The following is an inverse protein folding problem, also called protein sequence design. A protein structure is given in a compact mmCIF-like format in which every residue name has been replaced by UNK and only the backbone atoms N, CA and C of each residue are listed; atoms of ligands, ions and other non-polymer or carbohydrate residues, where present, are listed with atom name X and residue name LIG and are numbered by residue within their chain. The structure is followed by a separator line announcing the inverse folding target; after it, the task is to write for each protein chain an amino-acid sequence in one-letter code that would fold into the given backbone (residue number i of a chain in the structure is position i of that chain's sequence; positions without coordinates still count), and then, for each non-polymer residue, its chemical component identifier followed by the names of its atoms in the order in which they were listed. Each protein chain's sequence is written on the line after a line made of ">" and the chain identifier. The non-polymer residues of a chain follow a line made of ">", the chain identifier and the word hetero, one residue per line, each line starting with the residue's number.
data_IF_019944138305
#
_entry.id   IF_019944138305
#
_cell.length_a   1.000
_cell.length_b   1.000
_cell.length_c   1.000
_cell.angle_alpha   90.00
_cell.angle_beta   90.00
_cell.angle_gamma   90.00
#
_symmetry.space_group_name_H-M   'P 1'
#
loop_
_entity.id
_entity.type
_entity.pdbx_description
1 polymer ?
#
# COMPACT_ATOMS: atom_id res chain seq x y z
N UNK A 1 30.10 -39.72 -21.32
CA UNK A 1 29.25 -38.88 -20.79
C UNK A 1 27.99 -38.58 -20.14
N UNK A 2 28.15 -38.43 -18.93
CA UNK A 2 27.19 -38.94 -17.77
C UNK A 2 25.80 -37.70 -17.96
N UNK A 3 25.04 -38.13 -18.90
CA UNK A 3 23.32 -37.34 -18.82
C UNK A 3 23.06 -37.05 -17.35
N UNK A 4 23.58 -35.61 -16.59
CA UNK A 4 22.86 -35.53 -15.24
C UNK A 4 21.69 -35.33 -15.35
N UNK A 5 21.08 -36.05 -15.06
CA UNK A 5 19.34 -36.31 -14.85
C UNK A 5 19.43 -35.01 -13.59
N UNK A 6 19.13 -33.76 -13.91
CA UNK A 6 18.63 -32.49 -13.00
C UNK A 6 17.36 -33.18 -12.87
N UNK A 7 17.18 -33.70 -11.43
CA UNK A 7 16.35 -33.94 -10.42
C UNK A 7 15.42 -32.91 -10.82
N UNK A 8 13.79 -32.82 -10.95
CA UNK A 8 13.01 -31.60 -10.63
C UNK A 8 13.46 -31.33 -9.05
N UNK A 9 13.62 -30.09 -9.59
CA UNK A 9 13.79 -28.80 -7.98
C UNK A 9 12.65 -29.67 -6.81
N UNK A 10 13.03 -29.91 -6.06
CA UNK A 10 12.28 -30.33 -4.60
C UNK A 10 11.74 -29.04 -4.10
N UNK A 11 10.30 -29.27 -4.12
CA UNK A 11 9.65 -27.97 -3.99
C UNK A 11 10.29 -26.92 -2.72
N UNK A 12 11.13 -27.57 -2.08
CA UNK A 12 11.70 -26.52 -1.02
C UNK A 12 12.46 -25.00 -1.66
N UNK A 13 12.98 -25.58 -2.73
CA UNK A 13 14.23 -24.77 -3.24
C UNK A 13 13.32 -23.83 -4.16
N UNK A 14 12.31 -23.80 -4.72
CA UNK A 14 11.55 -23.37 -5.49
C UNK A 14 10.74 -22.22 -4.80
N UNK A 15 10.66 -22.25 -3.47
CA UNK A 15 9.99 -21.36 -2.96
C UNK A 15 10.74 -20.06 -2.64
N UNK A 16 11.94 -20.23 -1.98
CA UNK A 16 13.21 -19.30 -2.22
C UNK A 16 13.74 -18.73 -3.43
N UNK A 17 13.60 -19.69 -4.66
CA UNK A 17 13.88 -19.32 -6.31
C UNK A 17 13.18 -18.23 -6.97
N UNK A 18 11.60 -18.84 -6.52
CA UNK A 18 10.49 -18.50 -7.61
C UNK A 18 9.25 -18.71 -6.90
N UNK A 19 8.99 -17.76 -5.96
CA UNK A 19 7.45 -17.51 -5.35
C UNK A 19 6.67 -18.00 -6.22
N UNK A 20 6.48 -17.38 -7.52
CA UNK A 20 5.64 -17.46 -8.52
C UNK A 20 5.37 -18.23 -8.97
N UNK A 21 6.53 -19.28 -9.19
CA UNK A 21 6.37 -20.77 -9.76
C UNK A 21 6.40 -21.66 -9.03
N UNK A 22 6.56 -21.39 -7.53
CA UNK A 22 6.06 -22.14 -6.87
C UNK A 22 4.66 -21.98 -6.04
N UNK A 23 3.76 -21.11 -5.95
CA UNK A 23 2.74 -20.68 -5.76
C UNK A 23 1.64 -21.43 -6.75
N UNK A 24 2.20 -21.41 -8.18
CA UNK A 24 1.41 -21.81 -9.60
C UNK A 24 1.37 -23.06 -9.11
N UNK A 25 2.84 -24.28 -8.53
CA UNK A 25 2.45 -25.58 -8.45
C UNK A 25 1.61 -26.11 -7.44
N UNK A 26 1.77 -25.59 -6.50
CA UNK A 26 1.32 -25.64 -5.17
C UNK A 26 -0.45 -25.46 -5.41
N UNK A 27 -0.76 -24.56 -6.68
CA UNK A 27 -2.63 -24.66 -7.10
C UNK A 27 -2.57 -25.49 -8.26
N UNK A 28 -1.57 -26.02 -8.44
CA UNK A 28 -2.02 -27.11 -9.47
C UNK A 28 -1.97 -28.70 -8.64
N UNK A 29 -1.32 -28.54 -7.55
CA UNK A 29 -1.25 -29.93 -6.95
C UNK A 29 -2.66 -29.88 -6.16
N UNK A 30 -3.27 -28.65 -5.74
CA UNK A 30 -4.72 -28.55 -4.81
C UNK A 30 -5.98 -29.05 -6.00
N UNK A 31 -5.65 -28.67 -7.21
CA UNK A 31 -6.65 -28.66 -7.98
C UNK A 31 -6.43 -30.16 -8.74
N UNK A 32 -5.67 -30.79 -8.77
CA UNK A 32 -5.19 -32.20 -9.06
C UNK A 32 -5.84 -33.45 -7.90
N UNK A 33 -6.12 -32.75 -6.73
CA UNK A 33 -6.52 -33.49 -5.93
C UNK A 33 -5.09 -34.65 -5.07
N UNK A 34 -3.84 -34.00 -5.45
CA UNK A 34 -2.85 -34.29 -5.11
C UNK A 34 -2.22 -33.83 -3.50
N UNK A 35 -3.10 -34.01 -2.74
CA UNK A 35 -3.29 -33.34 -1.37
C UNK A 35 -1.45 -33.92 -0.15
N UNK A 36 -1.13 -35.36 -0.71
CA UNK A 36 0.01 -35.39 -0.17
C UNK A 36 1.33 -34.79 -0.66
N UNK A 37 1.72 -34.06 -1.42
CA UNK A 37 2.31 -33.02 -2.10
C UNK A 37 2.68 -31.73 -1.61
N UNK A 38 1.26 -31.53 -1.36
CA UNK A 38 1.04 -29.95 -1.04
C UNK A 38 2.34 -29.67 0.24
N UNK A 39 3.16 -28.56 -0.09
CA UNK A 39 3.82 -27.86 0.96
C UNK A 39 2.81 -26.87 2.10
N UNK A 40 2.17 -27.80 3.10
CA UNK A 40 1.36 -27.02 3.59
C UNK A 40 1.97 -26.19 4.83
N UNK A 41 2.77 -26.42 5.49
CA UNK A 41 3.52 -25.40 6.49
C UNK A 41 3.54 -23.65 5.64
N UNK A 42 4.37 -23.66 4.31
CA UNK A 42 4.56 -22.52 3.94
C UNK A 42 3.71 -21.93 3.28
N UNK A 43 2.25 -22.76 2.58
CA UNK A 43 1.34 -22.25 2.31
C UNK A 43 0.13 -21.55 3.03
N UNK A 44 0.25 -22.24 4.34
CA UNK A 44 -0.59 -21.11 5.52
C UNK A 44 0.51 -20.44 5.87
N UNK A 45 1.56 -20.39 5.55
CA UNK A 45 2.23 -18.87 6.11
C UNK A 45 2.27 -17.95 4.54
N UNK A 46 1.89 -18.13 3.27
CA UNK A 46 1.30 -17.64 2.27
C UNK A 46 -0.04 -16.88 2.04
N UNK A 47 -0.94 -17.84 2.68
CA UNK A 47 -2.13 -17.53 2.97
C UNK A 47 -2.10 -16.18 4.39
N UNK A 48 -1.78 -16.52 5.46
CA UNK A 48 -1.67 -15.49 6.24
C UNK A 48 -0.71 -14.27 5.85
N UNK A 49 0.32 -14.29 4.94
CA UNK A 49 0.86 -13.18 4.58
C UNK A 49 0.15 -12.42 3.61
N UNK A 50 -0.61 -12.73 2.66
CA UNK A 50 -1.43 -12.12 2.30
C UNK A 50 -2.18 -10.87 2.45
N UNK A 51 -3.03 -11.47 3.77
CA UNK A 51 -3.45 -10.24 4.87
C UNK A 51 -2.92 -9.48 4.95
N UNK A 52 -1.57 -9.49 5.71
CA UNK A 52 -0.34 -8.77 6.00
C UNK A 52 -0.16 -7.73 5.09
N UNK A 53 -0.06 -8.36 3.74
CA UNK A 53 0.31 -7.51 2.82
C UNK A 53 -0.83 -6.16 2.31
N UNK A 54 -2.03 -6.42 2.17
CA UNK A 54 -2.93 -5.55 1.40
C UNK A 54 -3.19 -4.61 2.87
N UNK A 55 -3.29 -5.38 4.24
CA UNK A 55 -3.06 -3.82 5.03
C UNK A 55 -1.67 -2.92 5.53
N UNK A 56 -0.71 -3.43 4.73
CA UNK A 56 0.63 -3.15 4.34
C UNK A 56 0.78 -2.13 3.14
N UNK A 57 -0.16 -2.56 2.16
CA UNK A 57 -1.15 -1.77 1.07
C UNK A 57 -1.76 -0.36 1.08
N UNK A 58 -2.54 -0.58 1.99
CA UNK A 58 -3.48 0.29 2.02
C UNK A 58 -3.03 1.71 3.15
N UNK A 59 -1.80 0.88 4.12
CA UNK A 59 -1.23 1.94 4.68
C UNK A 59 0.43 2.66 4.08
N UNK A 60 0.04 2.19 2.87
CA UNK A 60 1.09 2.78 1.70
C UNK A 60 0.83 3.71 1.24
N UNK A 61 -0.50 3.94 0.78
CA UNK A 61 -1.35 4.45 -0.32
C UNK A 61 -1.83 5.50 0.66
N UNK A 62 -2.29 5.32 1.77
CA UNK A 62 -2.92 6.49 2.93
C UNK A 62 -1.04 7.54 3.20
N UNK A 63 -0.42 7.05 3.38
CA UNK A 63 1.30 7.70 3.70
C UNK A 63 1.42 8.56 2.39
N UNK A 64 1.01 8.32 0.95
CA UNK A 64 1.07 9.13 -0.18
C UNK A 64 -0.23 10.13 -0.54
N UNK A 65 -1.11 9.91 -0.33
CA UNK A 65 -2.49 10.46 -0.01
C UNK A 65 -1.92 11.79 0.79
N UNK A 66 -1.88 11.32 1.56
CA UNK A 66 -1.16 12.55 2.87
C UNK A 66 -0.16 13.14 3.02
N UNK A 67 0.95 12.76 2.14
CA UNK A 67 1.92 13.48 1.81
C UNK A 67 1.53 14.40 0.56
N UNK A 68 0.75 14.42 -0.30
CA UNK A 68 0.36 15.03 -0.99
C UNK A 68 -0.75 16.21 -0.66
N UNK A 69 -1.27 16.05 0.39
CA UNK A 69 -2.23 17.01 0.97
C UNK A 69 -1.78 17.52 1.65
N UNK A 70 -0.45 16.95 2.43
CA UNK A 70 0.57 18.35 3.28
C UNK A 70 0.87 19.65 2.34
N UNK A 71 1.73 18.73 1.23
CA UNK A 71 2.17 19.55 -0.21
C UNK A 71 1.13 20.36 -0.66
N UNK A 72 -0.11 20.08 -0.68
CA UNK A 72 -0.99 21.13 -1.35
C UNK A 72 -1.58 22.05 -0.22
N UNK A 73 -1.57 21.86 0.78
CA UNK A 73 -2.32 22.81 1.49
C UNK A 73 -0.96 23.76 1.64
N UNK A 74 0.48 22.99 2.46
CA UNK A 74 1.31 23.74 3.06
C UNK A 74 2.29 24.48 1.66
N UNK A 75 1.85 24.52 0.52
CA UNK A 75 2.71 25.00 -0.60
C UNK A 75 1.38 25.24 -1.87
N UNK A 76 1.03 26.27 -1.53
CA UNK A 76 -0.06 27.09 -2.46
C UNK A 76 0.72 27.25 -4.00
N UNK A 77 1.61 27.88 -3.76
CA UNK A 77 2.32 28.50 -5.33
C UNK A 77 3.07 27.70 -5.56
N UNK A 78 2.90 25.91 -5.18
CA UNK A 78 3.62 24.53 -5.61
C UNK A 78 2.80 23.66 -6.21
N UNK A 79 1.60 23.91 -6.18
CA UNK A 79 0.50 22.96 -6.73
C UNK A 79 0.69 22.48 -8.31
N UNK A 80 0.71 21.58 -8.60
CA UNK A 80 0.71 20.73 -9.59
C UNK A 80 -0.41 19.84 -9.99
N UNK A 81 -0.76 19.59 -10.96
CA UNK A 81 -1.49 18.83 -11.41
C UNK A 81 -0.75 17.29 -11.30
N UNK A 82 0.17 16.70 -11.24
CA UNK A 82 1.04 15.52 -10.94
C UNK A 82 0.60 15.60 -9.51
N UNK A 83 0.50 16.09 -8.24
CA UNK A 83 -0.06 15.86 -6.76
C UNK A 83 -1.48 15.27 -6.91
N UNK A 84 -2.04 16.52 -7.65
CA UNK A 84 -3.88 15.97 -7.58
C UNK A 84 -4.09 14.50 -8.16
N UNK A 85 -3.56 14.53 -9.48
CA UNK A 85 -3.22 13.07 -9.76
C UNK A 85 -3.13 12.01 -9.38
N UNK A 86 -1.88 12.13 -8.67
CA UNK A 86 -1.72 11.14 -6.95
C UNK A 86 -2.18 11.06 -6.13
N UNK A 87 -3.24 11.95 -5.69
CA UNK A 87 -3.95 12.03 -4.50
C UNK A 87 -5.36 11.17 -5.04
N UNK A 88 -5.83 11.40 -5.86
CA UNK A 88 -6.77 10.50 -6.90
C UNK A 88 -7.14 9.24 -6.88
N UNK A 89 -5.52 8.98 -7.72
CA UNK A 89 -5.01 7.53 -8.04
C UNK A 89 -5.25 6.75 -6.65
N UNK A 90 -4.66 7.41 -5.35
CA UNK A 90 -4.26 6.76 -4.34
C UNK A 90 -5.40 6.15 -3.71
N UNK A 91 -6.50 7.15 -3.67
CA UNK A 91 -7.87 7.01 -3.03
C UNK A 91 -8.81 5.71 -3.83
N UNK A 92 -8.68 6.12 -5.40
CA UNK A 92 -9.20 5.00 -6.19
C UNK A 92 -8.55 3.23 -5.80
N UNK A 93 -7.36 3.79 -5.28
CA UNK A 93 -6.73 2.07 -5.01
C UNK A 93 -6.85 2.19 -3.81
N UNK A 94 -7.29 2.44 -2.44
CA UNK A 94 -7.72 2.05 -1.39
C UNK A 94 -8.41 1.67 -1.66
N UNK A 95 -9.85 2.85 -1.82
CA UNK A 95 -11.34 1.77 -2.23
C UNK A 95 -11.26 0.83 -2.95
N UNK A 96 -10.77 0.66 -3.85
CA UNK A 96 -10.54 -1.28 -4.65
C UNK A 96 -10.57 -2.09 -3.95
N UNK A 97 -8.86 -1.62 -3.01
CA UNK A 97 -8.44 -3.02 -1.77
C UNK A 97 -9.39 -3.19 -0.98
N UNK A 98 -10.61 -2.10 -0.60
CA UNK A 98 -11.42 -2.07 0.68
C UNK A 98 -12.65 -2.87 -0.11
N UNK A 99 -13.13 -2.94 -1.38
CA UNK A 99 -13.99 -3.79 -2.09
C UNK A 99 -13.71 -5.00 -2.42
N UNK A 100 -11.84 -4.92 -2.19
CA UNK A 100 -11.92 -6.76 -2.76
C UNK A 100 -12.13 -7.22 -1.14
N UNK A 101 -11.52 -6.64 0.08
CA UNK A 101 -11.40 -6.90 1.18
C UNK A 101 -12.56 -6.25 2.43
N UNK A 102 -13.68 -6.21 2.25
CA UNK A 102 -14.72 -5.39 3.73
C UNK A 102 -14.02 -5.98 4.57
N UNK A 103 -13.87 -7.07 5.11
CA UNK A 103 -12.92 -6.72 6.61
C UNK A 103 -11.95 -5.99 7.07
N UNK A 104 -11.36 -5.16 6.04
CA UNK A 104 -10.52 -4.02 6.19
C UNK A 104 -10.69 -2.83 6.53
N UNK A 105 -12.32 -2.63 6.57
CA UNK A 105 -12.71 -1.25 5.95
C UNK A 105 -11.98 -0.38 7.29
N UNK A 106 -12.22 -1.24 8.59
CA UNK A 106 -11.44 -0.24 9.77
C UNK A 106 -10.10 0.15 9.68
N UNK A 107 -9.10 -0.57 9.31
CA UNK A 107 -7.87 -0.89 8.94
C UNK A 107 -7.13 0.61 8.52
N UNK A 108 -7.78 2.01 7.90
CA UNK A 108 -7.41 2.88 7.41
C UNK A 108 -7.32 4.15 8.71
N UNK A 109 -8.26 3.56 9.53
CA UNK A 109 -8.40 4.45 10.91
C UNK A 109 -7.15 4.26 11.77
N UNK A 110 -7.32 2.73 11.71
CA UNK A 110 -6.11 1.83 12.69
C UNK A 110 -4.79 2.56 12.33
N UNK A 111 -4.23 2.57 10.55
CA UNK A 111 -3.15 3.22 10.34
C UNK A 111 -2.90 4.54 10.21
N UNK A 112 -3.70 5.05 10.50
CA UNK A 112 -3.93 6.77 9.97
C UNK A 112 -2.44 7.60 11.00
N UNK A 113 -2.20 7.41 12.24
CA UNK A 113 -1.11 7.91 12.95
C UNK A 113 0.15 7.64 12.39
N UNK A 114 -0.16 6.32 12.12
CA UNK A 114 1.01 6.13 11.40
C UNK A 114 1.71 6.20 10.02
N UNK A 115 0.59 6.07 9.11
CA UNK A 115 0.44 6.78 8.26
C UNK A 115 0.96 8.41 7.57
N UNK A 116 0.62 9.18 9.08
CA UNK A 116 0.41 10.03 8.85
C UNK A 116 2.08 10.78 9.87
N UNK A 117 2.37 10.69 10.73
CA UNK A 117 4.23 10.57 10.76
C UNK A 117 5.21 10.31 9.75
N UNK A 118 4.88 9.04 8.80
CA UNK A 118 5.97 9.12 7.54
C UNK A 118 5.33 9.87 6.75
N UNK A 119 4.05 10.70 6.25
CA UNK A 119 3.74 11.68 5.26
C UNK A 119 4.14 12.70 5.79
N UNK A 120 3.97 12.96 7.00
CA UNK A 120 4.39 14.46 7.39
C UNK A 120 6.49 14.62 7.05
N UNK A 121 7.07 13.39 7.32
CA UNK A 121 8.53 13.18 7.07
C UNK A 121 8.83 13.57 5.60
N UNK A 122 8.10 12.82 4.93
CA UNK A 122 8.19 12.64 3.07
C UNK A 122 8.48 14.12 2.99
N UNK A 123 6.93 14.54 3.03
CA UNK A 123 6.41 15.68 2.73
C UNK A 123 7.21 16.95 3.04
N UNK A 124 8.27 16.56 4.44
CA UNK A 124 9.31 17.90 4.39
C UNK A 124 10.52 17.56 3.98
N UNK A 125 10.89 16.53 3.80
CA UNK A 125 11.94 15.83 2.74
C UNK A 125 11.82 16.08 1.47
N UNK A 126 10.67 16.26 0.45
CA UNK A 126 10.84 16.29 -0.45
C UNK A 126 10.23 17.69 -1.19
N UNK A 127 10.04 18.84 -0.07
CA UNK A 127 9.98 20.10 -0.48
C UNK A 127 11.07 21.09 0.16
N UNK A 128 11.64 20.51 1.05
CA UNK A 128 12.67 21.33 1.74
C UNK A 128 12.12 22.15 2.97
N UNK A 129 10.53 22.22 3.07
CA UNK A 129 10.16 22.46 4.79
C UNK A 129 10.66 21.96 5.46
N UNK A 130 10.89 22.95 6.95
CA UNK A 130 11.54 22.47 8.15
C UNK A 130 10.02 21.76 8.58
N UNK A 131 9.98 20.06 8.84
CA UNK A 131 9.13 19.59 9.37
C UNK A 131 8.61 19.94 10.82
N UNK A 132 8.54 20.48 11.23
CA UNK A 132 8.22 21.64 12.35
C UNK A 132 7.47 22.38 11.86
N UNK A 133 7.45 22.80 11.03
CA UNK A 133 6.08 23.79 10.09
C UNK A 133 5.24 23.26 9.50
N UNK A 134 4.87 21.89 9.42
CA UNK A 134 4.03 21.07 9.43
C UNK A 134 3.32 20.32 10.82
N UNK A 135 2.20 20.12 11.45
CA UNK A 135 1.42 19.72 12.17
C UNK A 135 1.89 18.60 12.76
N UNK A 136 1.88 18.15 13.59
CA UNK A 136 2.67 17.80 14.58
C UNK A 136 1.34 15.91 14.64
N UNK A 137 0.13 16.64 14.77
CA UNK A 137 -1.03 15.40 14.72
C UNK A 137 -1.62 15.87 13.16
N UNK A 138 -2.59 14.92 12.55
CA UNK A 138 -2.98 14.99 11.49
C UNK A 138 -3.74 15.75 11.64
N UNK A 139 -4.39 16.82 10.30
CA UNK A 139 -4.88 17.94 10.61
C UNK A 139 -6.20 17.54 10.10
N UNK A 140 -6.50 16.45 9.05
CA UNK A 140 -7.07 15.70 8.28
C UNK A 140 -7.89 14.61 8.74
N UNK A 141 -9.48 14.13 8.96
CA UNK A 141 -9.84 13.35 9.26
C UNK A 141 -10.11 12.02 8.58
N UNK A 142 -10.45 10.98 8.67
CA UNK A 142 -10.11 9.92 7.53
C UNK A 142 -11.12 10.08 6.38
N UNK A 143 -12.40 11.05 7.01
CA UNK A 143 -13.15 11.01 6.27
C UNK A 143 -13.05 12.50 4.60
N UNK A 144 -12.19 13.36 5.12
CA UNK A 144 -11.63 14.25 4.24
C UNK A 144 -10.76 13.56 3.76
N UNK A 145 -9.84 12.68 4.18
CA UNK A 145 -8.52 11.78 3.33
C UNK A 145 -9.43 11.27 2.52
N UNK A 146 -10.45 10.55 2.20
CA UNK A 146 -11.03 9.81 1.37
C UNK A 146 -11.63 10.10 0.68
N UNK A 147 -12.28 11.65 0.77
CA UNK A 147 -13.41 12.36 -0.19
C UNK A 147 -12.51 12.87 -1.22
N UNK A 148 -13.02 12.78 -2.43
CA UNK A 148 -12.70 13.06 -3.99
C UNK A 148 -12.31 14.18 -4.21
N UNK A 149 -13.39 14.87 -2.96
CA UNK A 149 -13.34 16.43 -3.35
C UNK A 149 -12.49 17.56 -2.37
N UNK A 150 -12.38 16.60 -1.43
CA UNK A 150 -11.62 17.17 -0.17
C UNK A 150 -10.09 17.79 -0.71
N UNK A 151 -9.49 18.71 -1.01
CA UNK A 151 -8.29 19.48 -1.06
C UNK A 151 -7.95 20.37 0.23
N UNK A 152 -6.84 20.63 1.20
CA UNK A 152 -6.66 21.53 2.09
C UNK A 152 -5.95 23.20 1.41
N UNK A 153 -6.13 23.70 2.31
CA UNK A 153 -5.85 24.99 2.11
C UNK A 153 -6.58 26.11 1.43
N UNK A 154 -6.38 27.21 1.69
CA UNK A 154 -7.26 28.57 1.04
C UNK A 154 -6.73 28.47 -0.83
N UNK A 155 -8.24 28.75 -1.27
CA UNK A 155 -7.77 29.12 -2.76
C UNK A 155 -7.68 30.03 -3.33
N UNK A 156 -6.51 30.31 -4.77
CA UNK A 156 -5.94 31.84 -4.29
C UNK A 156 -7.34 32.87 -4.58
N UNK A 157 -8.31 32.29 -5.22
CA UNK A 157 -9.63 33.32 -5.30
C UNK A 157 -9.73 33.91 -4.26
N UNK A 158 -9.79 33.35 -3.11
CA UNK A 158 -10.24 33.98 -1.42
C UNK A 158 -9.12 34.84 -1.15
N UNK A 159 -8.02 35.40 -1.90
CA UNK A 159 -7.43 36.63 -1.21
C UNK A 159 -7.58 37.77 -2.33
N UNK A 160 -8.68 38.25 -1.50
CA UNK A 160 -8.99 39.40 -1.99
C UNK A 160 -7.89 40.90 -2.01
#
# INVERSE_FOLDING_TARGET
>A
MSNAALNPPSTPDLYDADLYLWTQGQAALLRAGRWQEVDWPRLAEEIESVGGSQKSEIRNRLIIVLQHLLKWEFQPRKRKYGWRSSIVEQRLQIEGLLDLSPSLTAWPETALDKAYRIARTRAAEETGVDERSLPEACPYSLEQIMDHRFYPGIVESDIV
#
